data_IF_079421736620
#
_entry.id   IF_079421736620
#
_cell.length_a   1.000
_cell.length_b   1.000
_cell.length_c   1.000
_cell.angle_alpha   90.00
_cell.angle_beta   90.00
_cell.angle_gamma   90.00
#
_symmetry.space_group_name_H-M   'P 1'
#
loop_
_entity.id
_entity.type
_entity.pdbx_description
1 polymer ?
#
# COMPACT_ATOMS: atom_id res chain seq x y z
N UNK A 1 -21.20 -7.42 17.50
CA UNK A 1 -22.18 -7.01 16.14
C UNK A 1 -22.11 -7.83 15.49
N UNK A 2 -23.13 -8.46 15.02
CA UNK A 2 -23.13 -9.77 13.86
C UNK A 2 -23.20 -9.11 12.15
N UNK A 3 -22.23 -10.31 12.06
CA UNK A 3 -22.17 -9.83 10.51
C UNK A 3 -23.10 -10.85 9.55
N UNK A 4 -23.90 -9.95 8.69
CA UNK A 4 -25.09 -10.67 8.11
C UNK A 4 -24.14 -11.21 6.95
N UNK A 5 -24.16 -12.30 6.36
CA UNK A 5 -23.91 -13.07 5.00
C UNK A 5 -24.88 -13.26 3.90
N UNK A 6 -24.52 -12.49 3.22
CA UNK A 6 -25.72 -13.05 1.72
C UNK A 6 -24.69 -13.41 0.38
N UNK A 7 -24.99 -14.61 0.18
CA UNK A 7 -23.68 -15.20 -0.96
C UNK A 7 -24.40 -14.74 -2.64
N UNK A 8 -23.30 -14.50 -3.41
CA UNK A 8 -24.08 -14.25 -4.74
C UNK A 8 -24.41 -15.54 -4.96
N UNK A 9 -25.93 -15.58 -5.69
CA UNK A 9 -26.63 -16.92 -6.15
C UNK A 9 -25.61 -17.62 -7.34
N UNK A 10 -25.18 -18.79 -7.21
CA UNK A 10 -24.36 -19.89 -8.28
C UNK A 10 -24.53 -19.07 -9.92
N UNK A 11 -25.32 -18.81 -10.42
CA UNK A 11 -25.23 -17.98 -11.69
C UNK A 11 -25.18 -16.31 -11.88
N UNK A 12 -24.78 -16.10 -10.55
CA UNK A 12 -24.28 -14.55 -11.24
C UNK A 12 -23.12 -14.73 -10.57
N UNK A 13 -22.02 -15.67 -10.11
CA UNK A 13 -20.52 -15.89 -9.78
C UNK A 13 -20.22 -15.24 -10.95
N UNK A 14 -18.95 -14.40 -11.15
CA UNK A 14 -18.30 -14.02 -11.86
C UNK A 14 -17.44 -14.71 -12.79
N UNK A 15 -16.65 -15.34 -13.71
CA UNK A 15 -15.80 -16.36 -14.66
C UNK A 15 -14.52 -15.52 -13.89
N UNK A 16 -13.31 -16.13 -13.69
CA UNK A 16 -11.99 -15.88 -12.69
C UNK A 16 -11.32 -15.61 -14.42
N UNK A 17 -10.50 -14.39 -14.40
CA UNK A 17 -10.07 -14.04 -14.93
C UNK A 17 -8.53 -15.31 -15.26
N UNK A 18 -8.25 -15.01 -16.04
CA UNK A 18 -6.32 -15.60 -16.62
C UNK A 18 -5.49 -15.06 -15.45
N UNK A 19 -4.92 -15.96 -14.61
CA UNK A 19 -3.92 -15.70 -13.73
C UNK A 19 -2.96 -14.68 -14.43
N UNK A 20 -2.57 -15.63 -15.25
CA UNK A 20 -1.16 -14.89 -16.02
C UNK A 20 -1.28 -13.53 -16.46
N UNK A 21 -2.37 -13.15 -16.81
CA UNK A 21 -2.55 -11.30 -17.57
C UNK A 21 -4.14 -10.75 -16.18
N UNK A 22 -3.42 -10.99 -15.29
CA UNK A 22 -4.60 -9.84 -13.85
C UNK A 22 -4.46 -8.88 -13.95
N UNK A 23 -2.94 -8.61 -14.79
CA UNK A 23 -3.06 -6.35 -13.81
C UNK A 23 -3.09 -6.11 -12.38
N UNK A 24 -2.97 -5.14 -12.28
CA UNK A 24 -3.52 -4.88 -10.55
C UNK A 24 -4.94 -4.11 -10.46
N UNK A 25 -6.01 -4.14 -9.41
CA UNK A 25 -7.31 -3.68 -9.52
C UNK A 25 -8.03 -3.78 -10.68
N UNK A 26 -8.01 -4.55 -11.62
CA UNK A 26 -8.82 -4.51 -12.73
C UNK A 26 -10.15 -5.47 -12.34
N UNK A 27 -10.26 -6.35 -11.94
CA UNK A 27 -11.18 -7.64 -11.49
C UNK A 27 -11.27 -7.43 -10.10
N UNK A 28 -12.65 -7.51 -9.79
CA UNK A 28 -13.18 -8.00 -8.56
C UNK A 28 -14.28 -8.95 -8.08
N UNK A 29 -14.39 -9.81 -6.93
CA UNK A 29 -14.17 -10.65 -6.42
C UNK A 29 -16.35 -10.77 -6.46
N UNK A 30 -16.32 -11.86 -6.18
CA UNK A 30 -17.83 -11.98 -6.04
C UNK A 30 -18.54 -11.08 -4.66
N UNK A 31 -17.89 -11.47 -3.83
CA UNK A 31 -18.39 -10.67 -2.74
C UNK A 31 -17.92 -9.15 -2.40
N UNK A 32 -18.47 -8.40 -1.55
CA UNK A 32 -17.77 -7.50 -0.65
C UNK A 32 -18.17 -7.29 1.02
N UNK A 33 -17.47 -6.53 1.62
CA UNK A 33 -18.48 -6.08 2.64
C UNK A 33 -18.51 -4.61 2.85
N UNK A 34 -19.73 -4.56 3.73
CA UNK A 34 -20.13 -3.17 4.03
C UNK A 34 -20.35 -3.17 5.60
N UNK A 35 -20.20 -1.97 6.22
CA UNK A 35 -20.52 -1.47 7.40
C UNK A 35 -21.28 0.18 7.61
N UNK A 36 -22.32 0.50 7.64
CA UNK A 36 -22.09 1.77 7.79
C UNK A 36 -21.95 3.08 9.40
N UNK A 37 -21.93 3.60 9.46
CA UNK A 37 -21.76 4.37 10.48
C UNK A 37 -23.03 5.72 10.25
N UNK A 38 -23.76 6.00 11.49
CA UNK A 38 -24.04 6.88 12.04
C UNK A 38 -23.80 7.62 13.29
N UNK A 39 -24.04 8.95 13.36
CA UNK A 39 -23.72 9.50 14.92
C UNK A 39 -24.64 9.45 15.68
N UNK A 40 -25.42 8.92 15.85
CA UNK A 40 -26.49 8.35 16.62
C UNK A 40 -26.50 6.71 17.22
N UNK A 41 -26.08 6.35 16.08
CA UNK A 41 -26.12 5.08 16.54
C UNK A 41 -25.04 3.92 16.27
N UNK A 42 -23.75 5.01 15.92
CA UNK A 42 -21.93 4.19 15.85
C UNK A 42 -22.23 3.60 14.72
N UNK A 43 -20.94 2.29 14.78
CA UNK A 43 -21.46 1.29 13.44
C UNK A 43 -22.91 0.26 13.54
N UNK A 44 -23.08 0.34 12.66
CA UNK A 44 -23.99 -1.14 12.34
C UNK A 44 -24.37 -1.72 10.97
N UNK A 45 -24.99 -2.38 10.90
CA UNK A 45 -25.73 -2.63 9.08
C UNK A 45 -24.32 -3.61 8.52
N UNK A 46 -23.45 -4.02 9.63
CA UNK A 46 -21.94 -5.05 9.47
C UNK A 46 -22.64 -6.17 8.32
N UNK A 47 -22.05 -5.97 7.05
CA UNK A 47 -22.75 -6.95 6.13
C UNK A 47 -22.07 -7.52 4.93
N UNK A 48 -21.38 -8.89 4.59
CA UNK A 48 -21.29 -9.19 3.54
C UNK A 48 -22.02 -9.64 2.36
N UNK A 49 -21.60 -9.31 1.14
CA UNK A 49 -23.19 -9.18 0.36
C UNK A 49 -22.53 -9.39 -1.08
N UNK A 50 -22.99 -9.58 -2.37
CA UNK A 50 -22.69 -9.58 -3.76
C UNK A 50 -22.07 -8.26 -3.78
N UNK A 51 -21.27 -8.13 -4.64
CA UNK A 51 -20.51 -6.68 -5.19
C UNK A 51 -21.09 -6.03 -5.95
N UNK A 52 -21.47 -4.80 -5.67
CA UNK A 52 -22.65 -4.11 -6.02
C UNK A 52 -22.25 -2.36 -6.42
N UNK A 53 -22.70 -1.68 -7.32
CA UNK A 53 -22.30 0.09 -7.13
C UNK A 53 -23.03 0.27 -6.14
N UNK A 54 -22.50 1.66 -5.25
CA UNK A 54 -23.17 2.26 -4.41
C UNK A 54 -23.56 3.16 -5.16
N UNK A 55 -24.71 3.54 -4.32
CA UNK A 55 -25.70 4.89 -4.65
C UNK A 55 -25.42 5.80 -3.53
N UNK A 56 -24.90 6.91 -3.59
CA UNK A 56 -24.74 8.32 -3.41
C UNK A 56 -25.15 9.09 -3.71
N UNK A 57 -25.77 10.26 -2.82
CA UNK A 57 -26.38 11.48 -2.78
C UNK A 57 -25.35 12.39 -3.67
N UNK A 58 -25.52 12.69 -4.73
CA UNK A 58 -24.76 13.84 -5.60
C UNK A 58 -23.87 15.26 -4.67
N UNK A 59 -24.62 15.45 -3.59
CA UNK A 59 -23.93 15.79 -2.32
C UNK A 59 -23.09 15.39 -1.27
N UNK A 60 -22.79 13.93 -1.67
CA UNK A 60 -22.37 12.89 -0.65
C UNK A 60 -20.83 14.15 -0.33
N UNK A 61 -20.23 14.45 1.26
CA UNK A 61 -19.14 14.88 1.30
C UNK A 61 -17.40 14.45 1.01
N UNK A 62 -17.76 13.36 0.51
CA UNK A 62 -16.49 12.68 0.15
C UNK A 62 -16.15 12.72 -1.51
N UNK A 63 -17.42 13.58 -2.47
CA UNK A 63 -17.63 14.12 -3.43
C UNK A 63 -16.86 15.29 -3.95
N UNK A 64 -17.10 16.04 -2.70
CA UNK A 64 -16.60 17.68 -2.69
C UNK A 64 -15.29 18.24 -1.84
N UNK A 65 -14.95 16.80 -0.77
CA UNK A 65 -13.84 17.87 0.08
C UNK A 65 -13.12 16.56 0.06
N UNK A 66 -13.53 15.30 -0.33
CA UNK A 66 -12.07 14.22 -0.40
C UNK A 66 -12.14 13.51 1.17
N UNK A 67 -13.18 13.44 1.80
CA UNK A 67 -13.10 12.81 3.86
C UNK A 67 -13.14 10.86 3.01
N UNK A 68 -12.04 10.70 2.76
CA UNK A 68 -11.67 9.25 2.24
C UNK A 68 -10.89 8.72 3.09
N UNK A 69 -10.89 7.79 3.54
CA UNK A 69 -9.31 6.80 4.01
C UNK A 69 -9.51 5.50 3.24
N UNK A 70 -8.47 4.52 3.07
CA UNK A 70 -8.00 3.76 2.82
C UNK A 70 -7.41 2.55 3.08
N UNK A 71 -6.72 1.58 3.07
CA UNK A 71 -6.14 0.42 3.35
C UNK A 71 -5.81 -0.56 1.93
N UNK A 72 -4.47 -1.33 2.46
CA UNK A 72 -4.37 -2.34 1.18
C UNK A 72 -3.31 -3.62 2.00
N UNK A 73 -3.71 -4.27 1.73
CA UNK A 73 -3.33 -5.73 2.08
C UNK A 73 -3.36 -6.91 1.48
N UNK A 74 -2.53 -7.80 1.36
CA UNK A 74 -3.10 -9.26 0.07
C UNK A 74 -3.32 -10.57 1.05
N UNK A 75 -4.11 -11.62 0.61
CA UNK A 75 -4.34 -12.79 0.64
C UNK A 75 -3.42 -13.58 -0.17
N UNK A 76 -2.58 -14.73 0.51
CA UNK A 76 -2.18 -15.47 0.17
C UNK A 76 -2.32 -17.12 -0.69
N UNK A 77 -2.19 -17.59 -1.06
CA UNK A 77 -2.42 -18.83 -1.31
C UNK A 77 -1.15 -19.74 -1.12
N UNK A 78 -1.02 -20.27 0.20
CA UNK A 78 0.35 -21.43 0.29
C UNK A 78 0.12 -22.68 -0.33
N UNK A 79 1.18 -23.30 -0.69
CA UNK A 79 1.55 -24.71 -0.84
C UNK A 79 0.76 -25.84 -0.44
N UNK A 80 0.11 -25.58 0.54
CA UNK A 80 -0.67 -26.98 1.40
C UNK A 80 -2.46 -25.86 1.06
N UNK A 81 -2.34 -25.15 -0.13
CA UNK A 81 -4.13 -24.75 -0.69
C UNK A 81 -4.38 -24.05 0.54
N UNK A 82 -3.62 -23.62 2.08
CA UNK A 82 -4.23 -22.28 3.26
C UNK A 82 -4.55 -21.39 2.20
N UNK A 83 -4.64 -20.27 3.13
CA UNK A 83 -4.61 -18.84 3.00
C UNK A 83 -4.51 -17.74 3.83
N UNK A 84 -3.34 -17.13 3.80
CA UNK A 84 -2.74 -16.49 4.75
C UNK A 84 -2.78 -14.68 4.38
N UNK A 85 -2.58 -14.34 5.60
CA UNK A 85 -3.11 -12.83 5.92
C UNK A 85 -1.97 -12.27 6.61
N UNK A 86 -1.27 -11.60 6.08
CA UNK A 86 0.16 -10.84 6.17
C UNK A 86 -0.08 -9.39 6.36
N UNK A 87 -0.27 -9.51 8.57
CA UNK A 87 0.14 -8.44 9.32
C UNK A 87 -1.65 -7.57 9.16
N UNK A 88 -2.65 -8.43 8.86
CA UNK A 88 -4.10 -7.64 8.99
C UNK A 88 -4.29 -6.74 9.94
N UNK A 89 -3.83 -6.90 11.26
CA UNK A 89 -4.17 -6.09 12.57
C UNK A 89 -3.42 -5.12 12.71
N UNK A 90 -2.42 -4.55 11.72
CA UNK A 90 -1.55 -3.82 11.51
C UNK A 90 -2.24 -2.87 10.39
N UNK A 91 -2.72 -3.52 9.79
CA UNK A 91 -3.11 -2.51 8.68
C UNK A 91 -4.61 -1.72 9.33
N UNK A 92 -5.47 -2.57 10.46
CA UNK A 92 -6.62 -1.96 10.62
C UNK A 92 -6.21 -1.09 11.59
N UNK A 93 -5.29 -0.99 12.38
CA UNK A 93 -4.93 0.01 13.25
C UNK A 93 -4.35 1.51 12.17
N UNK A 94 -3.63 1.12 11.15
CA UNK A 94 -2.97 2.55 10.31
C UNK A 94 -4.65 3.00 10.04
N UNK A 95 -5.31 2.27 9.56
CA UNK A 95 -6.88 2.94 9.52
C UNK A 95 -7.26 3.63 10.49
N UNK A 96 -7.27 3.20 11.60
CA UNK A 96 -7.63 4.12 12.64
C UNK A 96 -7.08 5.03 12.91
N UNK A 97 -5.53 4.64 12.77
CA UNK A 97 -5.05 6.40 12.73
C UNK A 97 -5.06 7.20 11.58
N UNK A 98 -5.65 6.72 10.37
CA UNK A 98 -6.01 7.52 9.35
C UNK A 98 -7.20 8.44 9.40
N UNK A 99 -8.44 7.35 10.06
CA UNK A 99 -9.81 7.61 10.78
C UNK A 99 -9.45 9.38 11.40
N UNK A 100 -8.68 9.27 12.93
CA UNK A 100 -8.20 9.89 13.59
C UNK A 100 -8.28 11.17 13.11
N UNK A 101 -6.98 11.16 12.02
CA UNK A 101 -6.63 12.34 11.39
C UNK A 101 -7.01 13.02 10.78
N UNK A 102 -8.38 12.10 9.68
CA UNK A 102 -9.18 12.77 9.20
C UNK A 102 -11.01 13.13 9.83
N UNK A 103 -10.71 12.67 11.31
CA UNK A 103 -11.44 13.54 12.16
C UNK A 103 -13.11 12.24 10.84
N UNK A 104 -12.86 11.12 11.43
CA UNK A 104 -13.80 10.07 10.69
C UNK A 104 -13.75 8.92 12.23
N UNK A 105 -14.46 8.20 12.08
CA UNK A 105 -14.85 7.37 13.10
C UNK A 105 -13.97 5.92 13.00
N UNK A 106 -13.26 5.80 14.21
CA UNK A 106 -12.29 4.60 14.30
C UNK A 106 -13.35 3.24 14.13
N UNK A 107 -12.34 2.14 13.24
CA UNK A 107 -13.76 0.90 13.09
C UNK A 107 -13.13 0.51 14.34
N UNK A 108 -14.47 -0.89 14.79
CA UNK A 108 -13.84 -2.04 15.68
C UNK A 108 -13.11 -2.62 14.84
N UNK A 109 -11.77 -3.01 15.22
CA UNK A 109 -10.84 -4.19 14.49
C UNK A 109 -11.01 -5.27 14.46
N UNK A 110 -11.86 -5.84 15.65
CA UNK A 110 -12.04 -7.28 15.74
C UNK A 110 -13.03 -7.66 14.83
N UNK A 111 -14.30 -6.64 14.52
CA UNK A 111 -15.39 -6.94 13.82
C UNK A 111 -14.40 -7.12 12.24
N UNK A 112 -13.94 -5.86 12.07
CA UNK A 112 -13.68 -5.76 10.96
C UNK A 112 -12.68 -7.03 10.47
N UNK A 113 -11.75 -7.26 11.26
CA UNK A 113 -10.83 -8.18 11.07
C UNK A 113 -11.69 -10.14 11.05
N UNK A 114 -12.71 -9.98 11.62
CA UNK A 114 -13.66 -11.41 11.65
C UNK A 114 -13.73 -11.04 10.09
N UNK A 115 -14.43 -10.02 9.85
CA UNK A 115 -15.48 -9.86 8.83
C UNK A 115 -14.72 -10.19 7.33
N UNK A 116 -13.18 -9.26 7.43
CA UNK A 116 -12.48 -9.76 6.31
C UNK A 116 -11.55 -11.19 6.18
N UNK A 117 -11.55 -11.74 7.19
CA UNK A 117 -11.70 -13.50 7.36
C UNK A 117 -12.40 -14.38 6.67
N UNK A 118 -13.93 -13.83 7.02
CA UNK A 118 -14.83 -14.53 6.31
C UNK A 118 -15.01 -13.95 4.73
N UNK A 119 -14.72 -12.82 4.28
CA UNK A 119 -14.70 -12.64 3.37
C UNK A 119 -14.01 -13.12 2.69
N UNK A 120 -12.79 -13.45 2.77
CA UNK A 120 -11.40 -13.96 1.76
C UNK A 120 -12.11 -15.63 2.16
N UNK A 121 -12.49 -15.78 3.08
CA UNK A 121 -12.84 -17.45 2.89
C UNK A 121 -14.47 -17.62 1.72
N UNK A 122 -15.48 -16.64 1.59
CA UNK A 122 -16.03 -16.70 0.71
C UNK A 122 -15.78 -16.61 -0.61
N UNK A 123 -14.51 -16.07 -0.47
CA UNK A 123 -14.17 -15.57 -2.24
C UNK A 123 -12.94 -16.02 -2.21
N UNK A 124 -12.92 -17.34 -1.58
CA UNK A 124 -11.13 -18.45 -1.58
C UNK A 124 -10.95 -18.81 -3.17
N UNK A 125 -11.73 -18.76 -3.94
CA UNK A 125 -11.73 -19.01 -5.28
C UNK A 125 -11.18 -18.35 -5.77
N UNK A 126 -10.84 -17.03 -5.83
CA UNK A 126 -10.56 -15.84 -5.98
C UNK A 126 -8.86 -15.40 -5.47
N UNK A 127 -8.33 -16.32 -4.66
CA UNK A 127 -7.45 -16.45 -4.73
C UNK A 127 -6.31 -16.87 -6.03
N UNK A 128 -5.20 -16.24 -6.04
CA UNK A 128 -4.87 -16.94 -7.55
C UNK A 128 -3.69 -18.42 -6.93
N UNK A 129 -3.61 -18.99 -7.74
CA UNK A 129 -2.92 -20.52 -7.40
C UNK A 129 -0.97 -19.72 -7.94
N UNK A 130 -1.49 -18.79 -9.90
CA UNK A 130 -0.18 -19.14 -9.99
C UNK A 130 0.87 -18.04 -9.05
N UNK A 131 2.18 -18.10 -9.42
CA UNK A 131 3.63 -17.80 -8.67
C UNK A 131 3.13 -15.93 -8.81
N UNK A 132 3.68 -15.45 -8.00
CA UNK A 132 3.52 -13.93 -7.73
C UNK A 132 2.50 -13.65 -7.58
N UNK A 133 1.16 -14.06 -8.05
CA UNK A 133 -0.27 -13.68 -8.23
C UNK A 133 -0.68 -13.69 -6.57
N UNK A 134 -1.72 -12.68 -6.10
CA UNK A 134 -2.10 -12.87 -4.74
C UNK A 134 -3.83 -11.85 -4.67
N UNK A 135 -3.99 -12.19 -4.18
CA UNK A 135 -5.86 -11.33 -3.58
C UNK A 135 -5.32 -10.15 -3.06
N UNK A 136 -5.18 -9.03 -3.81
CA UNK A 136 -5.36 -7.68 -2.82
C UNK A 136 -6.40 -7.55 -2.42
N UNK A 137 -6.43 -7.09 -1.18
CA UNK A 137 -7.56 -6.57 -0.07
C UNK A 137 -7.45 -5.01 0.19
N UNK A 138 -8.99 -4.30 -0.39
CA UNK A 138 -9.20 -2.68 -0.06
C UNK A 138 -9.94 -2.61 0.94
N UNK A 139 -9.75 -2.57 1.61
CA UNK A 139 -10.25 -1.49 3.29
C UNK A 139 -10.68 -0.12 2.57
N UNK A 140 -11.72 0.40 2.97
CA UNK A 140 -11.54 1.86 2.73
C UNK A 140 -12.82 2.74 3.73
N UNK A 141 -13.07 3.60 3.60
CA UNK A 141 -14.23 4.16 4.19
C UNK A 141 -14.83 5.77 3.59
N UNK A 142 -15.51 6.20 3.87
CA UNK A 142 -16.02 7.50 3.13
C UNK A 142 -16.27 8.37 3.67
N UNK A 143 -16.93 9.41 3.74
CA UNK A 143 -17.98 10.46 4.19
C UNK A 143 -19.19 10.11 3.15
N UNK A 144 -19.92 9.71 3.53
CA UNK A 144 -21.23 9.30 2.63
C UNK A 144 -22.52 10.47 3.01
N UNK A 145 -22.23 11.00 3.84
CA UNK A 145 -23.59 12.12 4.66
C UNK A 145 -23.72 13.25 3.61
N UNK A 146 -24.95 13.58 2.69
CA UNK A 146 -25.62 14.52 2.30
C UNK A 146 -25.28 15.80 2.76
N UNK A 147 -24.46 16.96 2.08
CA UNK A 147 -24.11 18.13 2.59
C UNK A 147 -22.91 19.10 2.02
N UNK A 148 -23.31 20.21 1.77
CA UNK A 148 -22.07 21.00 1.44
C UNK A 148 -21.21 22.03 2.30
N UNK A 149 -21.54 21.90 3.72
CA UNK A 149 -20.79 22.37 4.85
C UNK A 149 -19.44 21.52 4.71
N UNK A 150 -18.58 22.34 5.02
CA UNK A 150 -17.16 21.55 5.47
C UNK A 150 -17.03 21.31 7.04
N UNK A 151 -16.91 20.50 7.00
CA UNK A 151 -16.60 19.49 8.70
C UNK A 151 -16.74 18.10 8.53
N UNK A 152 -16.66 17.65 10.03
CA UNK A 152 -16.90 16.47 9.42
C UNK A 152 -18.09 15.72 9.09
N UNK A 153 -18.12 14.69 8.64
CA UNK A 153 -19.40 14.40 7.95
C UNK A 153 -19.97 13.36 9.72
N UNK A 154 -21.24 13.03 9.55
CA UNK A 154 -21.97 12.40 10.67
C UNK A 154 -22.55 10.88 9.94
N UNK A 155 -22.30 10.40 8.80
CA UNK A 155 -22.87 9.27 7.92
C UNK A 155 -21.14 9.13 7.00
N UNK A 156 -21.13 7.50 7.57
CA UNK A 156 -19.81 6.75 6.93
C UNK A 156 -20.08 5.69 6.26
N UNK A 157 -19.59 5.24 5.21
CA UNK A 157 -19.76 3.84 4.94
C UNK A 157 -18.43 3.37 4.68
N UNK A 158 -18.01 1.91 5.03
CA UNK A 158 -16.86 1.47 5.43
C UNK A 158 -16.99 0.14 4.00
N UNK A 159 -16.18 0.00 3.64
CA UNK A 159 -16.11 -1.16 2.99
C UNK A 159 -14.83 -2.36 2.78
N UNK A 160 -14.95 -3.37 2.21
CA UNK A 160 -13.68 -4.04 1.49
C UNK A 160 -14.60 -4.89 -0.02
N UNK A 161 -13.50 -4.47 -0.46
CA UNK A 161 -13.16 -5.19 -1.98
C UNK A 161 -11.90 -6.28 -2.09
N UNK A 162 -12.16 -7.30 -2.84
CA UNK A 162 -11.48 -8.31 -3.20
C UNK A 162 -10.80 -7.90 -4.60
N UNK A 163 -9.72 -8.16 -4.59
CA UNK A 163 -9.03 -7.96 -6.19
C UNK A 163 -7.79 -9.39 -6.63
N UNK A 164 -7.75 -10.21 -7.51
CA UNK A 164 -6.98 -10.96 -7.85
C UNK A 164 -5.94 -9.78 -8.31
N UNK A 165 -5.00 -10.05 -8.30
CA UNK A 165 -3.66 -8.80 -8.74
C UNK A 165 -2.48 -9.74 -9.00
N UNK A 166 -1.74 -9.40 -10.24
CA UNK A 166 -0.53 -10.47 -10.57
C UNK A 166 0.75 -9.33 -10.37
N UNK A 167 1.76 -9.39 -10.47
CA UNK A 167 2.97 -8.29 -10.46
C UNK A 167 2.52 -6.73 -11.13
N UNK A 168 3.09 -5.76 -10.11
CA UNK A 168 2.66 -4.72 -9.68
C UNK A 168 3.41 -4.05 -11.32
N UNK A 169 4.47 -3.99 -11.09
CA UNK A 169 4.85 -3.22 -12.40
C UNK A 169 4.95 -4.25 -14.15
N UNK A 170 4.74 -3.71 -14.85
CA UNK A 170 4.90 -4.68 -16.43
C UNK A 170 6.28 -5.46 -16.07
N UNK A 171 7.22 -4.86 -15.49
CA UNK A 171 8.76 -5.05 -15.61
C UNK A 171 9.03 -6.56 -14.41
N UNK A 172 7.99 -6.85 -13.55
CA UNK A 172 7.93 -7.89 -12.57
C UNK A 172 8.88 -7.06 -11.51
N UNK A 173 9.81 -7.85 -11.01
CA UNK A 173 10.78 -7.67 -10.17
C UNK A 173 12.08 -6.63 -10.73
N UNK A 174 11.63 -6.77 -12.22
CA UNK A 174 12.88 -5.91 -12.50
C UNK A 174 13.12 -4.75 -11.94
N UNK A 175 14.39 -4.00 -12.07
CA UNK A 175 14.34 -2.47 -11.66
C UNK A 175 14.17 -1.33 -12.38
N UNK A 176 12.94 -0.62 -11.63
CA UNK A 176 12.22 0.65 -12.36
C UNK A 176 13.14 1.83 -12.38
N UNK A 177 12.84 2.60 -13.58
CA UNK A 177 13.51 3.91 -13.44
C UNK A 177 12.59 5.18 -12.66
N UNK A 178 13.25 5.98 -11.90
CA UNK A 178 12.63 6.93 -11.32
C UNK A 178 13.27 8.38 -10.86
N UNK A 179 12.12 9.23 -11.56
CA UNK A 179 12.14 10.31 -11.37
C UNK A 179 12.61 11.60 -10.27
N UNK A 180 13.10 12.16 -9.79
CA UNK A 180 13.15 13.12 -8.98
C UNK A 180 12.62 14.45 -9.33
N UNK A 181 11.60 15.03 -8.94
CA UNK A 181 10.87 16.10 -8.79
C UNK A 181 11.18 17.09 -7.47
N UNK A 182 11.55 18.21 -8.15
CA UNK A 182 11.96 19.71 -7.28
C UNK A 182 10.81 20.46 -7.18
N UNK A 183 9.49 20.41 -8.53
CA UNK A 183 8.68 20.78 -8.62
C UNK A 183 7.61 20.73 -7.94
N UNK A 184 7.05 19.34 -7.24
CA UNK A 184 6.22 18.81 -6.56
C UNK A 184 6.26 18.07 -5.01
N UNK A 185 5.48 18.18 -4.36
CA UNK A 185 5.53 18.18 -2.42
C UNK A 185 4.81 17.46 -2.73
N UNK A 186 4.90 15.90 -2.29
CA UNK A 186 3.68 14.93 -1.58
C UNK A 186 3.19 15.32 -0.32
N UNK A 187 4.38 15.72 0.47
CA UNK A 187 3.56 15.88 1.97
C UNK A 187 4.12 16.58 2.99
N UNK A 188 3.86 17.92 3.76
CA UNK A 188 4.53 18.17 4.75
C UNK A 188 5.02 17.71 5.94
N UNK A 189 5.46 17.84 7.39
CA UNK A 189 4.98 17.94 8.57
C UNK A 189 4.02 18.50 8.68
N UNK A 190 2.69 18.21 9.67
CA UNK A 190 1.58 18.79 10.38
C UNK A 190 0.50 18.59 8.82
N UNK A 191 0.80 18.58 7.98
CA UNK A 191 -0.09 17.48 7.29
C UNK A 191 -0.47 16.51 6.91
N UNK A 192 -1.24 16.05 5.95
CA UNK A 192 -1.72 14.39 6.27
C UNK A 192 -0.75 13.58 5.28
N UNK A 193 0.51 13.68 5.33
CA UNK A 193 1.38 12.49 4.72
C UNK A 193 1.85 11.23 5.33
N UNK A 194 1.37 11.51 6.53
CA UNK A 194 1.79 10.02 7.29
C UNK A 194 0.40 9.14 7.44
N UNK A 195 -0.96 10.01 6.88
CA UNK A 195 -2.06 8.60 6.91
C UNK A 195 -2.33 8.77 5.38
N UNK A 196 -3.51 7.15 5.26
CA UNK A 196 -3.57 6.55 3.94
C UNK A 196 -4.88 7.32 3.36
N UNK A 197 -4.89 8.66 3.43
CA UNK A 197 -6.23 9.12 3.02
C UNK A 197 -5.89 9.61 1.26
N UNK A 198 -6.90 9.65 0.53
CA UNK A 198 -7.18 9.67 -0.80
C UNK A 198 -6.68 10.83 -1.48
N UNK A 199 -6.62 12.12 -0.84
CA UNK A 199 -5.93 13.15 -0.79
C UNK A 199 -4.90 13.44 -1.29
N UNK A 200 -3.93 12.54 -0.58
CA UNK A 200 -2.34 12.71 -0.55
C UNK A 200 -2.50 12.02 -2.05
N UNK A 201 -3.04 10.93 -2.67
CA UNK A 201 -2.82 10.40 -3.79
C UNK A 201 -3.49 11.18 -5.17
N UNK A 202 -4.14 11.34 -4.93
CA UNK A 202 -5.29 13.05 -5.83
C UNK A 202 -4.02 13.97 -6.37
N UNK A 203 -3.42 14.53 -5.12
CA UNK A 203 -2.48 15.52 -5.62
C UNK A 203 -0.76 15.03 -5.98
N UNK A 204 -0.71 14.08 -5.79
CA UNK A 204 0.12 13.33 -7.03
C UNK A 204 -0.03 13.05 -8.03
N UNK A 205 -0.56 12.88 -8.75
CA UNK A 205 -0.99 12.22 -9.77
C UNK A 205 -0.23 13.14 -10.67
N UNK A 206 -0.25 14.38 -11.25
CA UNK A 206 0.83 15.18 -11.97
C UNK A 206 1.55 15.37 -12.25
N UNK A 207 2.59 14.97 -10.99
CA UNK A 207 4.03 14.61 -10.92
C UNK A 207 4.39 13.10 -11.90
N UNK A 208 3.65 12.22 -11.29
CA UNK A 208 3.64 10.89 -11.92
C UNK A 208 3.37 10.95 -13.48
N UNK A 209 2.09 11.85 -13.44
CA UNK A 209 2.07 11.69 -15.61
C UNK A 209 3.43 12.94 -16.06
N UNK A 210 4.23 13.72 -15.33
CA UNK A 210 5.16 14.30 -15.95
C UNK A 210 6.49 13.03 -16.05
N UNK A 211 6.61 12.27 -14.96
CA UNK A 211 7.73 11.33 -15.02
C UNK A 211 7.78 10.52 -16.01
N UNK A 212 6.28 10.12 -16.07
CA UNK A 212 5.83 8.74 -16.67
C UNK A 212 5.90 9.58 -19.00
N UNK A 213 5.82 10.36 -18.80
CA UNK A 213 6.18 11.22 -20.49
C UNK A 213 7.40 11.66 -20.68
N UNK A 214 8.26 11.26 -19.39
CA UNK A 214 9.58 11.27 -19.72
C UNK A 214 9.91 10.11 -19.29
N UNK A 215 9.16 8.65 -19.87
CA UNK A 215 9.70 7.42 -19.42
C UNK A 215 10.43 7.11 -18.34
N UNK A 216 9.54 7.66 -16.88
CA UNK A 216 10.22 7.19 -16.17
C UNK A 216 8.96 6.38 -15.21
N UNK A 217 8.91 5.32 -14.68
CA UNK A 217 8.09 4.43 -13.79
C UNK A 217 7.54 5.02 -12.91
N UNK A 218 8.25 5.76 -12.02
CA UNK A 218 7.67 6.72 -10.29
C UNK A 218 8.66 7.87 -10.12
N UNK A 219 7.87 8.80 -9.24
CA UNK A 219 8.36 9.79 -8.64
C UNK A 219 9.14 9.88 -7.52
N UNK A 220 10.71 10.05 -7.22
CA UNK A 220 11.16 10.21 -6.30
C UNK A 220 10.74 11.96 -5.26
N UNK A 221 9.97 11.78 -4.09
CA UNK A 221 10.23 12.63 -3.63
C UNK A 221 10.96 13.32 -2.74
N UNK A 222 11.10 14.80 -3.05
CA UNK A 222 11.42 15.74 -1.46
C UNK A 222 10.97 16.07 -0.87
N UNK A 223 11.64 16.42 0.25
CA UNK A 223 10.97 17.30 1.21
C UNK A 223 10.20 18.36 0.87
N UNK A 224 9.08 18.99 1.58
CA UNK A 224 8.36 20.13 1.53
C UNK A 224 9.43 21.77 1.50
N UNK A 225 10.44 21.54 2.47
CA UNK A 225 10.51 22.59 2.85
C UNK A 225 11.86 23.35 2.48
N UNK A 226 13.44 22.31 2.05
CA UNK A 226 14.50 22.49 1.68
C UNK A 226 14.55 21.58 0.26
N UNK A 227 13.88 21.26 -0.29
CA UNK A 227 13.10 20.56 -1.44
C UNK A 227 15.09 19.57 -1.47
N UNK A 228 15.12 18.88 -0.75
CA UNK A 228 16.50 17.88 -0.95
C UNK A 228 16.81 16.91 -0.03
N UNK A 229 15.59 16.94 0.85
CA UNK A 229 15.87 15.56 1.24
C UNK A 229 15.05 14.55 0.87
N UNK A 230 15.15 13.35 0.89
CA UNK A 230 14.57 12.27 0.17
C UNK A 230 13.35 11.96 1.41
N UNK A 231 12.10 11.59 0.81
CA UNK A 231 10.97 11.36 1.47
C UNK A 231 10.58 9.72 0.96
N UNK A 232 10.19 9.58 -0.25
CA UNK A 232 9.30 8.21 -0.50
C UNK A 232 9.03 7.89 -2.10
N UNK A 233 9.07 7.19 -2.78
CA UNK A 233 8.86 6.85 -4.48
C UNK A 233 7.66 6.43 -4.55
N UNK A 234 7.20 7.31 -5.29
CA UNK A 234 5.62 7.04 -5.40
C UNK A 234 4.60 6.83 -4.80
N UNK A 235 4.68 5.53 -4.35
CA UNK A 235 3.49 5.59 -3.36
C UNK A 235 4.15 4.31 -2.09
N UNK A 236 5.27 4.14 -2.59
CA UNK A 236 6.72 3.16 -1.64
C UNK A 236 7.39 3.86 -0.61
N UNK A 237 7.56 3.76 0.63
CA UNK A 237 8.78 3.88 1.09
C UNK A 237 10.28 3.21 0.64
N UNK A 238 11.40 4.23 0.58
CA UNK A 238 12.53 3.95 -0.11
C UNK A 238 13.82 4.10 1.01
N UNK A 239 14.79 2.77 0.38
CA UNK A 239 16.00 1.91 0.74
C UNK A 239 16.78 2.66 0.29
N UNK A 240 18.31 3.11 0.70
CA UNK A 240 19.52 2.94 0.19
C UNK A 240 20.69 2.17 0.61
N UNK A 241 21.53 1.39 0.03
CA UNK A 241 22.64 0.92 0.45
C UNK A 241 23.54 1.35 0.10
N UNK A 242 23.70 2.05 1.09
CA UNK A 242 25.43 2.64 0.65
C UNK A 242 26.46 2.08 1.83
N UNK A 243 27.69 1.72 0.86
CA UNK A 243 28.81 1.21 1.87
C UNK A 243 27.82 0.09 2.32
N UNK A 244 28.66 -0.11 4.02
CA UNK A 244 27.37 -1.95 4.61
C UNK A 244 26.33 -1.29 5.57
N UNK A 245 25.70 0.23 5.23
CA UNK A 245 24.73 0.70 5.54
C UNK A 245 23.50 0.84 5.28
N UNK A 246 22.35 -0.20 5.64
CA UNK A 246 20.83 0.63 5.04
C UNK A 246 19.88 1.41 5.29
N UNK A 247 19.66 2.94 4.84
CA UNK A 247 19.02 3.84 5.32
C UNK A 247 18.05 4.06 4.72
N UNK A 248 17.10 4.47 5.46
CA UNK A 248 15.70 4.84 5.28
C UNK A 248 15.19 6.45 5.92
N UNK A 249 14.46 7.26 5.12
CA UNK A 249 14.38 8.58 6.06
C UNK A 249 13.59 7.88 7.00
N UNK A 250 13.60 8.59 8.55
CA UNK A 250 13.27 8.82 9.58
C UNK A 250 11.47 9.06 9.32
N UNK A 251 10.47 8.95 10.20
CA UNK A 251 8.92 9.00 10.15
C UNK A 251 8.71 10.30 10.99
N UNK A 252 9.23 11.25 10.24
CA UNK A 252 9.21 12.94 10.66
C UNK A 252 7.65 13.82 10.60
N UNK A 253 6.55 12.97 10.55
CA UNK A 253 5.25 13.14 9.72
C UNK A 253 4.76 13.96 8.27
N UNK A 254 5.53 13.68 7.65
CA UNK A 254 5.77 13.67 6.29
C UNK A 254 5.23 12.44 5.52
N UNK A 255 6.35 11.18 6.00
CA UNK A 255 6.37 10.00 4.98
C UNK A 255 5.65 8.92 5.72
N UNK A 256 4.50 8.13 5.28
CA UNK A 256 3.60 6.91 5.53
C UNK A 256 4.77 6.12 6.45
N UNK A 257 4.22 5.72 7.61
CA UNK A 257 4.28 4.49 7.90
C UNK A 257 3.94 3.19 7.08
N UNK A 258 4.80 2.77 6.55
CA UNK A 258 4.87 1.42 5.78
C UNK A 258 4.76 0.73 6.31
N UNK A 259 3.74 -1.22 6.00
CA UNK A 259 4.43 -2.05 6.79
C UNK A 259 5.38 -2.67 6.19
N UNK A 260 5.55 -2.90 5.05
CA UNK A 260 6.70 -3.59 4.35
C UNK A 260 7.76 -2.58 5.12
N UNK A 261 8.06 -1.58 5.54
CA UNK A 261 9.54 -0.80 5.76
C UNK A 261 9.05 -1.18 7.34
N UNK A 262 8.55 -0.97 7.85
CA UNK A 262 8.84 -1.92 9.40
C UNK A 262 9.39 -3.31 9.52
N UNK A 263 8.82 -3.66 8.20
CA UNK A 263 9.35 -5.55 8.31
C UNK A 263 10.27 -5.70 8.09
N UNK A 264 10.70 -4.63 7.30
CA UNK A 264 12.30 -4.42 5.97
C UNK A 264 13.54 -4.10 7.40
N UNK A 265 12.96 -3.52 8.36
CA UNK A 265 13.62 -3.01 9.39
C UNK A 265 13.87 -3.69 10.56
N UNK A 266 12.82 -4.84 10.98
CA UNK A 266 12.99 -5.73 11.78
C UNK A 266 14.30 -6.87 11.43
N UNK A 267 13.66 -7.42 10.04
CA UNK A 267 14.64 -8.65 8.94
C UNK A 267 15.88 -8.31 9.18
N UNK A 268 16.29 -6.79 8.74
CA UNK A 268 17.72 -6.94 8.45
C UNK A 268 18.15 -6.33 9.82
N UNK A 269 17.74 -5.98 10.71
CA UNK A 269 18.19 -5.84 12.11
C UNK A 269 18.21 -7.19 12.66
N UNK A 270 17.32 -8.32 12.50
CA UNK A 270 18.17 -9.68 13.00
C UNK A 270 18.88 -10.60 12.65
N UNK A 271 19.00 -9.57 11.08
CA UNK A 271 20.34 -10.53 9.67
C UNK A 271 21.73 -9.34 10.56
N UNK A 272 21.62 -8.80 11.38
CA UNK A 272 22.99 -7.98 12.01
C UNK A 272 23.39 -6.84 11.02
N UNK A 273 22.42 -6.21 9.95
CA UNK A 273 23.09 -5.68 9.40
C UNK A 273 22.98 -3.85 9.87
N UNK A 274 24.18 -2.94 9.62
CA UNK A 274 23.87 -1.64 10.22
C UNK A 274 22.75 -1.11 9.47
N UNK A 275 21.51 -0.32 10.10
CA UNK A 275 20.49 0.08 9.73
C UNK A 275 20.33 1.31 10.18
N UNK A 276 20.02 2.42 9.58
CA UNK A 276 19.50 4.02 10.21
C UNK A 276 18.30 4.98 9.89
N UNK A 277 17.78 4.79 10.24
CA UNK A 277 16.30 5.44 10.08
C UNK A 277 16.97 7.34 10.32
N UNK A 278 17.55 7.63 9.27
CA UNK A 278 18.10 9.38 8.98
C UNK A 278 17.66 9.79 7.50
N UNK A 279 17.67 11.51 8.08
CA UNK A 279 17.57 12.34 6.76
C UNK A 279 18.95 12.03 6.01
N UNK A 280 18.49 11.67 4.61
CA UNK A 280 19.29 11.69 3.58
C UNK A 280 19.06 12.70 2.41
N UNK A 281 19.57 13.17 1.46
CA UNK A 281 20.02 14.23 0.57
C UNK A 281 20.20 14.08 -0.49
N UNK A 282 19.25 14.43 -1.47
CA UNK A 282 19.53 13.46 -3.24
C UNK A 282 20.85 14.23 -3.44
N UNK A 283 22.06 15.38 -3.16
CA UNK A 283 23.49 15.66 -3.00
C UNK A 283 24.12 14.01 -2.40
N UNK A 284 23.80 14.04 -1.25
CA UNK A 284 24.31 12.62 -0.64
C UNK A 284 24.19 11.60 -1.97
N UNK A 285 23.20 11.12 -2.05
CA UNK A 285 22.46 9.68 -3.04
C UNK A 285 23.74 9.89 -4.45
N UNK A 286 23.61 11.24 -5.00
CA UNK A 286 24.77 11.69 -6.11
C UNK A 286 26.02 11.05 -5.56
N UNK A 287 26.62 12.06 -4.56
CA UNK A 287 28.14 11.60 -4.07
C UNK A 287 28.35 10.21 -3.60
N UNK A 288 27.26 9.36 -3.55
CA UNK A 288 27.79 8.41 -3.04
C UNK A 288 27.89 7.62 -4.48
N UNK A 289 27.34 7.63 -5.46
CA UNK A 289 27.11 7.10 -6.72
C UNK A 289 28.15 6.94 -7.58
N UNK A 290 28.68 8.64 -7.46
CA UNK A 290 29.86 8.57 -8.12
C UNK A 290 31.29 8.31 -7.45
N UNK A 291 30.77 7.97 -6.26
CA UNK A 291 32.43 7.54 -5.27
C UNK A 291 32.23 6.05 -5.32
N UNK A 292 31.27 5.45 -5.75
CA UNK A 292 30.57 3.69 -6.27
C UNK A 292 30.68 3.26 -4.68
N UNK A 293 30.12 3.80 -3.73
CA UNK A 293 29.41 3.75 -2.84
C UNK A 293 28.36 3.62 -2.40
N UNK A 294 27.40 3.94 -3.54
CA UNK A 294 25.95 3.56 -3.39
C UNK A 294 25.57 2.11 -4.70
N UNK A 295 25.33 0.89 -3.30
CA UNK A 295 25.08 -0.83 -3.92
C UNK A 295 24.03 -0.72 -4.15
N UNK A 296 22.63 -0.26 -3.72
CA UNK A 296 21.48 -0.16 -3.97
C UNK A 296 20.36 0.51 -3.93
N UNK A 297 19.09 0.52 -4.58
CA UNK A 297 18.10 1.26 -4.01
C UNK A 297 16.98 0.63 -4.39
N UNK A 298 15.94 0.72 -3.52
CA UNK A 298 14.65 0.05 -3.53
C UNK A 298 13.49 0.64 -2.78
N UNK A 299 12.28 0.92 -3.50
CA UNK A 299 11.25 0.86 -2.67
C UNK A 299 10.77 -0.28 -2.20
N UNK A 300 9.21 0.15 -0.89
CA UNK A 300 9.00 -0.91 -0.87
C UNK A 300 7.63 -0.45 -0.16
N UNK A 301 6.57 -1.54 -0.45
CA UNK A 301 4.97 -1.38 -0.23
C UNK A 301 4.35 -2.44 -0.35
N UNK A 302 3.03 -2.66 0.07
CA UNK A 302 2.48 -3.77 -0.31
C UNK A 302 1.87 -4.27 -1.95
N UNK A 303 1.88 -3.05 -2.72
CA UNK A 303 2.12 -3.76 -3.92
C UNK A 303 3.03 -4.67 -4.25
N UNK A 304 4.34 -3.88 -5.02
CA UNK A 304 5.54 -4.48 -5.23
C UNK A 304 6.27 -5.28 -4.13
N UNK A 305 5.82 -5.22 -2.80
CA UNK A 305 6.65 -5.89 -1.69
C UNK A 305 7.96 -5.03 -1.63
N UNK A 306 9.05 -5.51 -2.85
CA UNK A 306 10.12 -4.84 -2.93
C UNK A 306 10.49 -4.50 -4.47
N UNK A 307 10.75 -3.12 -4.33
CA UNK A 307 10.68 -2.62 -5.63
C UNK A 307 12.65 -2.05 -6.05
N UNK A 308 13.25 -3.20 -6.95
CA UNK A 308 14.31 -2.32 -6.96
C UNK A 308 14.12 -0.97 -8.13
N UNK A 309 15.44 -0.32 -8.10
CA UNK A 309 15.79 1.42 -8.59
C UNK A 309 16.68 0.97 -9.22
N UNK A 310 16.90 0.55 -10.83
CA UNK A 310 17.94 0.52 -11.94
C UNK A 310 18.41 2.06 -12.07
N UNK A 311 17.61 2.88 -12.45
CA UNK A 311 18.34 4.56 -12.87
C UNK A 311 17.74 5.45 -12.02
N UNK A 312 18.21 6.81 -11.53
CA UNK A 312 17.62 7.41 -10.40
C UNK A 312 17.76 8.97 -11.72
N UNK A 313 17.44 9.92 -12.15
CA UNK A 313 17.18 11.25 -13.06
C UNK A 313 16.77 12.34 -11.99
N UNK A 314 17.66 13.52 -11.91
CA UNK A 314 17.88 14.67 -11.30
C UNK A 314 18.21 15.69 -11.89
N UNK A 315 17.75 16.51 -12.25
CA UNK A 315 17.63 17.46 -13.40
C UNK A 315 18.70 17.43 -14.23
N UNK A 316 18.33 16.37 -14.93
CA UNK A 316 19.20 15.62 -16.32
C UNK A 316 20.35 15.02 -16.08
N UNK A 317 20.49 15.06 -14.44
CA UNK A 317 22.01 13.94 -14.29
C UNK A 317 21.06 12.60 -13.77
N UNK A 318 21.38 11.42 -14.73
CA UNK A 318 21.38 10.19 -14.81
C UNK A 318 22.35 9.74 -14.07
N UNK A 319 21.57 8.38 -12.62
CA UNK A 319 22.49 7.84 -12.15
C UNK A 319 21.98 6.58 -12.39
N UNK A 320 23.20 5.40 -12.89
CA UNK A 320 23.00 3.90 -12.99
C UNK A 320 22.93 3.19 -11.71
N UNK A 321 21.86 2.98 -10.97
CA UNK A 321 22.41 1.95 -9.83
C UNK A 321 22.97 1.04 -10.33
N UNK A 322 23.65 0.25 -8.85
CA UNK A 322 23.65 -1.80 -9.73
C UNK A 322 23.49 -1.82 -10.94
N UNK A 323 24.35 -0.97 -12.05
CA UNK A 323 24.27 -1.47 -13.73
C UNK A 323 22.95 -1.71 -14.12
N UNK A 324 22.52 -1.16 -13.65
CA UNK A 324 20.39 -1.49 -13.89
C UNK A 324 20.28 -2.51 -13.37
N UNK A 325 20.29 -3.02 -12.68
CA UNK A 325 20.55 -4.92 -12.02
C UNK A 325 19.54 -4.59 -10.71
N UNK A 326 18.85 -5.34 -10.26
CA UNK A 326 18.10 -6.12 -9.00
C UNK A 326 19.78 -6.38 -8.19
N UNK A 327 19.35 -5.57 -7.17
CA UNK A 327 20.78 -5.81 -6.34
C UNK A 327 20.29 -7.10 -5.18
N UNK A 328 21.53 -7.61 -4.55
CA UNK A 328 21.40 -8.76 -3.60
C UNK A 328 20.58 -8.62 -2.50
N UNK A 329 20.27 -7.74 -1.90
CA UNK A 329 20.06 -6.84 -0.13
C UNK A 329 18.42 -7.31 -0.93
N UNK A 330 18.01 -6.46 -2.03
CA UNK A 330 16.50 -6.36 -2.64
C UNK A 330 16.04 -7.94 -2.32
N UNK A 331 16.69 -8.59 -3.71
CA UNK A 331 16.51 -10.08 -4.26
C UNK A 331 16.19 -11.01 -3.02
N UNK A 332 17.07 -10.88 -1.73
CA UNK A 332 17.00 -11.67 -0.62
C UNK A 332 15.69 -11.17 -0.15
N UNK A 333 15.53 -9.86 0.58
CA UNK A 333 14.26 -9.24 0.68
C UNK A 333 13.27 -9.52 0.15
N UNK A 334 12.80 -9.66 -1.06
CA UNK A 334 12.26 -10.32 -1.59
C UNK A 334 11.37 -11.54 -1.12
N UNK A 335 12.52 -12.32 -1.43
CA UNK A 335 12.53 -13.82 -1.50
C UNK A 335 11.92 -14.18 -0.20
N UNK A 336 12.74 -13.39 0.92
CA UNK A 336 12.73 -13.72 2.53
C UNK A 336 10.67 -13.06 2.89
N UNK A 337 10.68 -12.18 2.36
CA UNK A 337 9.25 -11.67 2.51
C UNK A 337 8.00 -12.60 2.28
N UNK A 338 7.91 -13.22 0.89
CA UNK A 338 7.67 -13.63 0.29
C UNK A 338 7.13 -15.19 0.56
N UNK A 339 8.32 -16.04 1.08
CA UNK A 339 8.22 -17.13 1.72
C UNK A 339 7.77 -17.11 3.07
N UNK A 340 7.63 -16.03 4.08
CA UNK A 340 6.62 -15.53 5.14
C UNK A 340 5.21 -15.45 4.88
N UNK A 341 5.35 -14.45 3.96
CA UNK A 341 3.94 -13.83 3.55
C UNK A 341 3.10 -15.47 2.52
N UNK A 342 3.41 -16.64 1.98
CA UNK A 342 2.94 -17.45 1.53
C UNK A 342 2.80 -19.15 2.84
N UNK A 343 3.56 -18.91 3.44
CA UNK A 343 3.72 -19.37 4.77
C UNK A 343 4.82 -20.93 4.48
N UNK A 344 5.38 -19.95 3.52
CA UNK A 344 6.71 -21.23 3.19
C UNK A 344 8.02 -21.27 4.48
N UNK A 345 7.90 -20.03 5.13
CA UNK A 345 8.89 -19.92 5.93
C UNK A 345 8.35 -19.81 7.69
N UNK A 346 9.14 -19.92 8.37
CA UNK A 346 8.47 -19.99 9.98
C UNK A 346 7.99 -18.15 10.14
N UNK A 347 7.44 -17.89 10.76
CA UNK A 347 7.32 -16.21 10.96
C UNK A 347 7.56 -16.13 12.23
N UNK A 348 9.03 -15.37 12.44
CA UNK A 348 9.30 -15.48 13.95
C UNK A 348 8.30 -14.10 15.18
N UNK A 349 7.58 -13.52 14.11
CA UNK A 349 7.15 -12.06 14.23
C UNK A 349 5.67 -12.40 14.84
N UNK A 350 5.07 -13.51 14.43
CA UNK A 350 3.44 -13.37 14.41
C UNK A 350 2.51 -12.78 13.58
N UNK A 351 3.08 -12.24 12.57
CA UNK A 351 2.72 -11.40 11.54
C UNK A 351 1.32 -11.97 10.04
N UNK A 352 1.94 -13.55 10.10
CA UNK A 352 0.98 -14.72 9.54
C UNK A 352 -0.30 -15.00 10.45
N UNK A 353 -1.09 -14.79 9.78
CA UNK A 353 -2.46 -15.18 9.93
C UNK A 353 -3.17 -15.97 8.85
N UNK A 354 -3.98 -17.40 9.41
CA UNK A 354 -4.41 -18.37 8.45
C UNK A 354 -5.55 -17.48 8.53
N UNK A 355 -6.61 -17.57 7.19
CA UNK A 355 -7.87 -17.58 7.07
C UNK A 355 -8.98 -18.64 7.53
#
# INVERSE_FOLDING_TARGET
MDIQVVKSAPDLLKAKPDENSLGFGQHMADHMFVMLYDESMGWHDAAIKPYENFSLAPAAMVLHYGQAIFEGLKAYRGTDDKIYLFRPTDNLKRMNDSATRMCMPEIPVDVVFSAMKKLVALDKSWVPRAEGATLYIRPAMIASEAGLGVRPAKQYLFFIINCPVGAYYPEGFNPVKIFVTDTYVRAVAGGVGNVKTAGNYAASIMAAVEAQNQGYTQVLWLDAIERRYIEEVGTMNIFFLIDDELITPPLTGSILPGITRDSVLRLTKDWGLKVSEKRITIDDVLAANEKGSLQEIFGTGTAAVISPVGELNYKGQVCTINNGKTGALARKLFTELQAIQNGHKKDPYGWVVEV
#
